data_IF_515085208636
#
_entry.id   IF_515085208636
#
_cell.length_a   1.000
_cell.length_b   1.000
_cell.length_c   1.000
_cell.angle_alpha   90.00
_cell.angle_beta   90.00
_cell.angle_gamma   90.00
#
_symmetry.space_group_name_H-M   'P 1'
#
loop_
_entity.id
_entity.type
_entity.pdbx_description
1 polymer ?
#
# COMPACT_ATOMS: atom_id res chain seq x y z
N UNK A 1 50.96 -9.51 -25.70
CA UNK A 1 49.99 -9.08 -26.49
C UNK A 1 49.45 -7.32 -26.38
N UNK A 2 49.91 -6.49 -26.66
CA UNK A 2 49.77 -4.75 -26.09
C UNK A 2 48.90 -4.77 -26.74
N UNK A 3 47.56 -4.55 -26.18
CA UNK A 3 46.36 -3.88 -26.68
C UNK A 3 46.54 -2.08 -26.75
N UNK A 4 46.33 -1.96 -27.80
CA UNK A 4 46.58 -0.46 -28.50
C UNK A 4 45.63 0.57 -27.83
N UNK A 5 46.03 1.90 -26.98
CA UNK A 5 45.50 2.79 -26.34
C UNK A 5 43.76 3.02 -27.39
N UNK A 6 44.36 3.13 -28.75
CA UNK A 6 43.29 3.33 -29.58
C UNK A 6 41.85 2.63 -29.51
N UNK A 7 42.17 1.27 -28.97
CA UNK A 7 41.42 0.10 -28.86
C UNK A 7 40.36 0.26 -27.45
N UNK A 8 40.99 0.75 -26.41
CA UNK A 8 40.45 0.94 -25.57
C UNK A 8 39.33 2.12 -25.47
N UNK A 9 39.89 2.97 -25.35
CA UNK A 9 39.19 4.45 -26.10
C UNK A 9 38.05 4.13 -26.47
N UNK A 10 38.16 3.44 -28.28
CA UNK A 10 36.71 3.30 -28.39
C UNK A 10 35.59 2.14 -28.00
N UNK A 11 36.43 0.87 -27.42
CA UNK A 11 35.62 0.22 -26.64
C UNK A 11 34.66 0.58 -25.22
N UNK A 12 35.44 1.84 -24.83
CA UNK A 12 34.69 2.57 -23.65
C UNK A 12 33.31 3.74 -23.84
N UNK A 13 34.13 4.47 -25.33
CA UNK A 13 32.92 5.00 -25.75
C UNK A 13 31.43 4.33 -26.32
N UNK A 14 31.67 3.08 -26.85
CA UNK A 14 30.87 2.02 -27.47
C UNK A 14 30.13 1.90 -26.50
N UNK A 15 30.51 1.23 -25.25
CA UNK A 15 30.05 0.68 -23.38
C UNK A 15 28.81 2.36 -23.24
N UNK A 16 29.36 3.33 -23.35
CA UNK A 16 28.86 4.50 -22.85
C UNK A 16 27.52 4.67 -23.87
N UNK A 17 27.65 4.39 -24.56
CA UNK A 17 26.74 5.12 -25.74
C UNK A 17 25.69 4.04 -25.65
N UNK A 18 25.90 2.46 -25.79
CA UNK A 18 24.79 1.95 -25.12
C UNK A 18 24.14 2.17 -23.80
N UNK A 19 24.64 2.08 -22.72
CA UNK A 19 24.18 2.35 -21.47
C UNK A 19 23.06 3.90 -21.63
N UNK A 20 23.53 4.56 -22.34
CA UNK A 20 22.34 5.77 -22.91
C UNK A 20 21.54 5.68 -23.58
N UNK A 21 21.99 5.05 -24.66
CA UNK A 21 20.97 4.86 -25.57
C UNK A 21 19.90 3.43 -24.90
N UNK A 22 20.22 2.68 -23.89
CA UNK A 22 18.90 1.84 -23.28
C UNK A 22 18.31 2.68 -22.09
N UNK A 23 18.54 3.96 -21.28
CA UNK A 23 18.32 5.05 -20.87
C UNK A 23 17.23 5.71 -21.69
N UNK A 24 17.18 6.08 -22.78
CA UNK A 24 15.96 6.71 -23.64
C UNK A 24 15.28 5.60 -24.46
N UNK A 25 15.82 4.11 -24.44
CA UNK A 25 14.52 3.75 -24.55
C UNK A 25 13.93 3.20 -23.91
N UNK A 26 14.11 3.03 -22.45
CA UNK A 26 13.33 2.58 -21.42
C UNK A 26 12.35 4.02 -21.36
N UNK A 27 12.81 5.26 -21.42
CA UNK A 27 12.30 5.95 -21.08
C UNK A 27 11.02 6.19 -21.86
N UNK A 28 10.98 6.12 -23.20
CA UNK A 28 10.29 6.14 -24.69
C UNK A 28 9.11 4.83 -24.72
N UNK A 29 9.31 3.74 -23.81
CA UNK A 29 8.72 2.88 -24.23
C UNK A 29 8.09 1.82 -22.72
N UNK A 30 8.51 2.84 -21.76
CA UNK A 30 7.85 2.92 -20.38
C UNK A 30 6.48 3.69 -20.58
N UNK A 31 5.13 2.70 -20.51
CA UNK A 31 3.92 3.78 -20.53
C UNK A 31 3.88 4.46 -19.59
N UNK A 32 4.08 5.77 -19.52
CA UNK A 32 4.16 6.71 -18.46
C UNK A 32 2.70 5.75 -17.99
N UNK A 33 2.26 5.38 -16.73
CA UNK A 33 1.19 5.26 -16.01
C UNK A 33 0.79 6.70 -16.10
N UNK A 34 -0.46 7.39 -16.14
CA UNK A 34 -0.83 8.39 -15.91
C UNK A 34 -1.29 8.31 -14.54
N UNK A 35 0.02 9.46 -13.55
CA UNK A 35 -0.20 9.63 -12.31
C UNK A 35 -1.67 10.10 -11.99
N UNK A 36 -2.37 8.97 -11.82
CA UNK A 36 -3.47 9.12 -11.10
C UNK A 36 -3.92 10.39 -9.84
N UNK A 37 -4.87 11.37 -10.46
CA UNK A 37 -4.60 12.76 -9.42
C UNK A 37 -4.48 11.77 -8.28
N UNK A 38 -3.59 12.60 -7.31
CA UNK A 38 -4.11 12.04 -6.14
C UNK A 38 -5.50 12.26 -5.06
N UNK A 39 -6.73 12.45 -6.10
CA UNK A 39 -7.83 13.06 -5.71
C UNK A 39 -8.84 12.36 -6.21
N UNK A 40 -8.61 10.67 -6.20
CA UNK A 40 -9.69 9.98 -6.35
C UNK A 40 -9.94 9.34 -4.88
N UNK A 41 -10.18 10.23 -3.70
CA UNK A 41 -10.55 9.90 -2.48
C UNK A 41 -12.29 8.98 -3.01
N UNK A 42 -12.23 8.20 -2.42
CA UNK A 42 -13.80 7.99 -3.09
C UNK A 42 -14.65 8.49 -2.20
N UNK A 43 -14.77 9.32 -2.94
CA UNK A 43 -16.41 10.58 -2.24
C UNK A 43 -17.62 10.13 -2.58
N UNK A 44 -17.29 8.31 -2.62
CA UNK A 44 -18.98 7.63 -1.85
C UNK A 44 -18.81 7.45 -0.50
N UNK A 45 -20.48 6.96 -0.26
CA UNK A 45 -20.38 6.32 1.67
C UNK A 45 -19.39 5.10 1.75
N UNK A 46 -18.71 5.24 2.87
CA UNK A 46 -18.19 3.78 2.97
C UNK A 46 -18.87 2.69 3.34
N UNK A 47 -18.70 1.64 3.44
CA UNK A 47 -19.28 0.52 2.84
C UNK A 47 -19.10 -0.30 4.83
N UNK A 48 -20.27 -0.93 4.66
CA UNK A 48 -19.56 -1.79 6.25
C UNK A 48 -18.76 -2.89 6.10
N UNK A 49 -17.91 -2.55 7.22
CA UNK A 49 -16.81 -4.07 6.55
C UNK A 49 -17.47 -5.65 6.55
N UNK A 50 -18.46 -5.58 6.49
CA UNK A 50 -18.89 -6.81 6.03
C UNK A 50 -19.37 -7.08 4.80
N UNK A 51 -19.58 -6.09 3.78
CA UNK A 51 -19.41 -5.83 2.08
C UNK A 51 -18.41 -5.42 1.96
N UNK A 52 -17.06 -5.46 2.31
CA UNK A 52 -16.02 -4.97 1.93
C UNK A 52 -15.68 -5.99 1.15
N UNK A 53 -16.10 -7.44 0.92
CA UNK A 53 -15.17 -8.28 0.09
C UNK A 53 -16.48 -7.91 -1.27
N UNK A 54 -17.29 -7.26 -1.54
CA UNK A 54 -17.97 -7.29 -2.79
C UNK A 54 -17.27 -5.90 -3.52
N UNK A 55 -16.69 -5.36 -2.87
CA UNK A 55 -15.15 -4.42 -3.65
C UNK A 55 -13.95 -4.80 -3.31
N UNK A 56 -13.23 -5.76 -3.31
CA UNK A 56 -12.24 -6.16 -3.09
C UNK A 56 -11.79 -5.51 -4.83
N UNK A 57 -10.39 -4.71 -5.06
CA UNK A 57 -9.80 -4.54 -5.96
C UNK A 57 -9.68 -2.65 -5.89
N UNK A 58 -10.98 -2.45 -5.79
CA UNK A 58 -11.13 -1.34 -5.48
C UNK A 58 -10.82 0.07 -4.43
N UNK A 59 -10.58 1.12 -4.59
CA UNK A 59 -9.49 2.01 -3.62
C UNK A 59 -11.21 2.28 -3.58
N UNK A 60 -11.52 2.33 -2.02
CA UNK A 60 -12.62 2.67 -1.21
C UNK A 60 -12.24 3.14 0.35
N UNK A 61 -13.75 3.10 0.67
CA UNK A 61 -13.70 3.51 2.06
C UNK A 61 -14.48 2.46 2.79
N UNK A 62 -14.06 1.87 3.89
CA UNK A 62 -14.60 1.07 5.04
C UNK A 62 -15.05 1.28 6.23
N UNK A 63 -16.08 1.24 6.67
CA UNK A 63 -16.68 1.42 8.09
C UNK A 63 -17.01 0.28 9.11
N UNK A 64 -16.60 0.56 10.45
CA UNK A 64 -16.68 -0.13 10.77
C UNK A 64 -15.83 0.09 12.81
N UNK A 65 -16.50 -0.90 13.85
CA UNK A 65 -16.16 -0.68 14.91
C UNK A 65 -14.80 -1.42 15.21
N UNK A 66 -13.37 -1.06 15.67
CA UNK A 66 -12.23 -1.62 15.82
C UNK A 66 -12.68 -2.31 17.45
N UNK A 67 -12.73 -3.21 17.48
CA UNK A 67 -13.13 -4.24 18.74
C UNK A 67 -11.73 -4.81 19.59
N UNK A 68 -10.30 -3.99 18.59
CA UNK A 68 -9.03 -4.99 19.54
C UNK A 68 -8.12 -4.04 18.15
N UNK A 69 -7.43 -3.61 19.09
CA UNK A 69 -6.05 -3.37 17.82
C UNK A 69 -5.11 -3.97 18.85
N UNK A 70 -4.39 -4.68 17.60
CA UNK A 70 -3.40 -6.00 18.29
C UNK A 70 -1.90 -5.56 17.71
N UNK A 71 -0.87 -5.48 18.14
CA UNK A 71 0.39 -5.47 17.79
C UNK A 71 0.74 -6.43 18.08
N UNK A 72 1.27 -7.57 17.22
CA UNK A 72 2.04 -8.67 17.13
C UNK A 72 3.95 -8.41 17.58
N UNK A 73 4.38 -9.50 17.71
CA UNK A 73 6.15 -9.84 18.20
C UNK A 73 6.48 -9.20 17.18
N UNK A 74 6.21 -9.39 15.53
CA UNK A 74 6.77 -8.68 14.64
C UNK A 74 6.94 -6.92 14.20
N UNK A 75 5.71 -6.49 15.15
CA UNK A 75 5.54 -5.22 15.50
C UNK A 75 4.26 -4.83 14.17
N UNK A 76 3.99 -6.06 13.69
CA UNK A 76 2.46 -5.38 12.33
C UNK A 76 1.22 -4.88 13.66
N UNK A 77 0.18 -4.32 13.16
CA UNK A 77 -0.72 -3.95 14.11
C UNK A 77 -2.01 -4.18 13.36
N UNK A 78 -2.46 -4.87 13.97
CA UNK A 78 -4.19 -5.40 13.34
C UNK A 78 -4.68 -4.37 13.60
N UNK A 79 -6.12 -4.09 12.92
CA UNK A 79 -7.51 -3.47 13.52
C UNK A 79 -8.17 -4.27 13.49
N UNK A 80 -9.04 -5.23 14.40
CA UNK A 80 -9.90 -6.67 14.20
C UNK A 80 -11.21 -5.83 14.78
N UNK A 81 -11.96 -5.93 13.72
CA UNK A 81 -13.31 -5.44 13.41
C UNK A 81 -14.18 -6.55 14.08
N UNK A 82 -14.06 -8.11 14.78
CA UNK A 82 -14.71 -9.37 15.08
C UNK A 82 -14.05 -9.95 16.27
N UNK A 83 -14.56 -10.71 16.62
CA UNK A 83 -14.06 -11.23 18.10
C UNK A 83 -13.51 -12.18 18.40
N UNK A 84 -13.64 -12.84 16.89
CA UNK A 84 -13.01 -13.86 16.24
C UNK A 84 -12.35 -13.28 14.80
N UNK A 85 -11.06 -13.17 15.05
CA UNK A 85 -10.40 -12.37 13.70
C UNK A 85 -9.92 -13.37 12.68
N UNK A 86 -9.99 -15.06 12.65
CA UNK A 86 -9.91 -15.96 11.83
C UNK A 86 -11.22 -15.77 10.84
N UNK A 87 -12.54 -15.82 11.32
CA UNK A 87 -13.73 -15.54 10.60
C UNK A 87 -14.32 -14.42 10.36
N UNK A 88 -13.33 -13.23 10.55
CA UNK A 88 -13.92 -11.71 10.46
C UNK A 88 -13.98 -11.74 8.66
N UNK A 89 -15.18 -11.14 8.28
CA UNK A 89 -15.25 -10.60 6.99
C UNK A 89 -13.84 -9.71 5.96
N UNK A 90 -13.67 -8.76 7.47
CA UNK A 90 -12.24 -7.45 7.08
C UNK A 90 -11.45 -7.45 8.11
N UNK A 91 -10.37 -6.95 8.03
CA UNK A 91 -9.30 -6.73 8.89
C UNK A 91 -8.36 -5.68 8.12
N UNK A 92 -7.39 -5.19 9.07
CA UNK A 92 -6.65 -3.86 8.40
C UNK A 92 -5.44 -3.50 9.35
N UNK A 93 -4.15 -3.62 8.48
CA UNK A 93 -3.40 -3.73 9.06
C UNK A 93 -1.93 -2.41 8.53
N UNK A 94 -1.48 -2.44 10.29
CA UNK A 94 -0.40 -1.18 9.72
C UNK A 94 0.80 -2.06 9.70
N UNK A 95 2.06 -2.04 8.85
CA UNK A 95 3.32 -2.56 9.02
C UNK A 95 4.33 -2.34 9.95
N UNK A 96 5.02 -3.20 10.59
CA UNK A 96 5.84 -2.38 11.18
C UNK A 96 7.07 -1.35 11.15
N UNK A 97 7.37 -1.67 9.35
CA UNK A 97 7.66 -0.33 8.33
C UNK A 97 7.34 1.34 8.62
N UNK A 98 5.70 0.93 8.62
CA UNK A 98 5.16 1.94 8.86
C UNK A 98 4.22 3.05 10.22
N UNK A 99 4.93 2.12 11.01
CA UNK A 99 4.43 2.33 12.12
C UNK A 99 4.80 3.42 13.28
N UNK A 100 6.19 3.71 12.71
CA UNK A 100 6.52 5.18 13.29
C UNK A 100 5.29 6.16 12.57
N UNK A 101 4.92 6.21 11.83
CA UNK A 101 3.92 6.67 11.29
C UNK A 101 3.10 7.11 11.86
N UNK A 102 2.28 6.41 12.93
CA UNK A 102 1.15 6.40 13.54
C UNK A 102 1.42 6.64 15.26
N UNK A 103 0.51 7.58 16.06
CA UNK A 103 0.36 7.51 17.12
C UNK A 103 0.07 5.92 18.12
N UNK A 104 -0.60 6.34 18.76
CA UNK A 104 -1.38 4.90 20.20
C UNK A 104 -2.58 4.58 19.20
N UNK A 105 -2.18 3.47 18.20
CA UNK A 105 -3.21 2.82 17.61
C UNK A 105 -3.94 1.88 17.95
N UNK A 106 -3.70 1.72 19.69
CA UNK A 106 -4.62 1.26 20.75
C UNK A 106 -5.13 1.79 21.01
N UNK A 107 -5.75 3.30 20.92
CA UNK A 107 -6.21 4.00 21.17
C UNK A 107 -7.92 4.35 20.10
N UNK A 108 -7.65 3.38 19.12
CA UNK A 108 -8.33 2.98 18.15
C UNK A 108 -9.72 2.01 19.14
N UNK A 109 -8.96 1.19 20.12
CA UNK A 109 -10.20 -0.16 20.61
C UNK A 109 -11.87 0.65 21.19
N UNK A 110 -12.69 0.21 20.77
CA UNK A 110 -14.19 0.64 20.58
C UNK A 110 -14.14 1.31 19.95
N UNK A 111 -13.44 2.19 19.06
CA UNK A 111 -14.18 3.41 18.16
C UNK A 111 -14.26 3.05 16.98
N UNK A 112 -15.43 3.89 16.53
CA UNK A 112 -15.58 3.57 14.80
C UNK A 112 -14.81 3.88 14.13
N UNK A 113 -14.31 3.64 13.57
CA UNK A 113 -13.30 4.18 12.05
C UNK A 113 -13.87 4.04 10.77
N UNK A 114 -13.87 4.92 9.96
CA UNK A 114 -13.40 5.05 8.65
C UNK A 114 -12.02 4.33 8.01
N UNK A 115 -11.84 3.73 7.28
CA UNK A 115 -10.52 2.97 6.74
C UNK A 115 -10.45 3.19 4.86
N UNK A 116 -9.83 4.39 4.43
CA UNK A 116 -9.75 4.59 3.42
C UNK A 116 -8.40 3.51 2.98
N UNK A 117 -8.19 2.90 1.65
CA UNK A 117 -7.52 2.50 0.33
C UNK A 117 -7.81 1.26 -0.14
N UNK A 118 -7.12 0.90 -0.74
CA UNK A 118 -7.11 -0.17 -1.61
C UNK A 118 -7.83 -1.64 -0.83
N UNK A 119 -8.94 -1.75 -1.00
CA UNK A 119 -9.98 -3.28 -0.69
C UNK A 119 -9.19 -4.46 -1.38
N UNK A 120 -8.27 -5.24 -0.85
CA UNK A 120 -7.47 -6.63 -1.11
C UNK A 120 -8.25 -7.36 -0.52
N UNK A 121 -7.91 -9.00 -1.03
CA UNK A 121 -8.14 -10.01 -0.69
C UNK A 121 -6.81 -10.81 0.15
N UNK A 122 -6.49 -10.89 1.14
CA UNK A 122 -5.48 -11.97 1.53
C UNK A 122 -5.78 -12.90 2.11
N UNK A 123 -4.84 -14.38 1.78
CA UNK A 123 -5.60 -15.40 2.66
C UNK A 123 -7.08 -15.68 2.71
N UNK A 124 -8.01 -15.51 2.00
CA UNK A 124 -9.36 -15.54 1.69
C UNK A 124 -10.25 -14.39 2.86
N UNK A 125 -9.34 -13.65 3.22
CA UNK A 125 -10.01 -12.77 4.08
C UNK A 125 -9.62 -11.10 3.11
N UNK A 126 -10.81 -10.16 3.32
CA UNK A 126 -10.60 -9.16 2.67
C UNK A 126 -9.62 -8.06 3.84
N UNK A 127 -8.90 -7.15 3.25
CA UNK A 127 -7.98 -6.20 3.96
C UNK A 127 -7.99 -5.00 3.46
N UNK A 128 -7.48 -3.72 4.07
CA UNK A 128 -7.11 -2.88 3.61
C UNK A 128 -5.50 -2.52 4.41
N UNK A 129 -4.30 -2.35 3.45
CA UNK A 129 -3.15 -2.20 4.28
C UNK A 129 -3.28 -0.50 4.61
N UNK A 130 -2.94 -0.03 5.57
CA UNK A 130 -2.74 0.92 5.91
C UNK A 130 -1.07 1.60 5.90
N UNK A 131 -0.93 2.57 4.77
CA UNK A 131 0.68 3.21 5.07
C UNK A 131 0.99 4.27 5.88
N UNK A 132 -0.21 5.19 6.00
CA UNK A 132 -0.19 6.38 6.29
C UNK A 132 -1.32 6.91 7.19
N UNK A 133 -1.24 8.19 7.94
CA UNK A 133 -2.17 8.37 9.30
C UNK A 133 -3.95 8.94 8.60
N UNK A 134 -4.03 9.52 7.44
CA UNK A 134 -4.65 9.59 6.55
C UNK A 134 -5.79 8.90 6.33
N UNK A 135 -5.21 7.36 6.25
CA UNK A 135 -6.04 6.60 6.06
C UNK A 135 -6.99 6.49 6.84
N UNK A 136 -6.66 6.69 8.07
CA UNK A 136 -8.00 6.23 9.10
C UNK A 136 -8.59 7.61 9.77
N UNK A 137 -9.72 7.80 9.70
CA UNK A 137 -10.62 8.59 10.43
C UNK A 137 -11.56 7.96 11.06
N UNK A 138 -11.12 8.50 12.76
CA UNK A 138 -12.36 8.21 14.03
C UNK A 138 -13.66 8.61 13.09
N UNK A 139 -14.62 7.98 13.60
CA UNK A 139 -16.40 8.81 13.51
C UNK A 139 -16.36 9.24 14.63
N UNK A 140 -17.40 9.89 14.93
CA UNK A 140 -18.22 10.64 15.92
C UNK A 140 -18.96 9.90 16.05
#
# INVERSE_FOLDING_TARGET
MVISRKVIVAAAVLVVALFFGQREYYRSHNPSFPSRPASAAANGPCVDFRQAASHAGENGCVSGYVLRAYTSKSGNTFLDFCQDYRTCAFTSVVFASDRSKFGNLGSLDGRKVNLHGLITIYNNQTEIIVHDPWQIQVSQ
#
